data_IF_791232223816
#
_entry.id   IF_791232223816
#
_cell.length_a   1.000
_cell.length_b   1.000
_cell.length_c   1.000
_cell.angle_alpha   90.00
_cell.angle_beta   90.00
_cell.angle_gamma   90.00
#
_symmetry.space_group_name_H-M   'P 1'
#
loop_
_entity.id
_entity.type
_entity.pdbx_description
1 polymer ?
#
# COMPACT_ATOMS: atom_id res chain seq x y z
N UNK A 1 -20.37 21.53 -4.48
CA UNK A 1 -19.39 21.98 -2.65
C UNK A 1 -19.86 20.77 -1.82
N UNK A 2 -21.16 20.70 -1.68
CA UNK A 2 -21.50 19.68 -0.53
C UNK A 2 -21.51 18.17 -1.39
N UNK A 3 -21.30 17.90 -2.83
CA UNK A 3 -21.03 16.74 -2.65
C UNK A 3 -19.49 16.41 -2.90
N UNK A 4 -18.43 17.40 -2.76
CA UNK A 4 -17.46 16.99 -2.64
C UNK A 4 -16.67 16.94 -1.24
N UNK A 5 -17.73 17.90 -0.24
CA UNK A 5 -17.33 17.25 1.34
C UNK A 5 -17.64 15.55 1.39
N UNK A 6 -18.69 15.41 1.00
CA UNK A 6 -19.39 14.00 1.41
C UNK A 6 -18.39 12.98 1.03
N UNK A 7 -17.97 13.20 -0.49
CA UNK A 7 -16.89 12.21 -0.74
C UNK A 7 -15.38 12.19 -0.22
N UNK A 8 -15.29 13.70 0.27
CA UNK A 8 -14.08 13.46 1.56
C UNK A 8 -14.09 13.26 2.17
N UNK A 9 -15.19 13.19 3.16
CA UNK A 9 -16.00 12.45 4.46
C UNK A 9 -15.88 10.93 4.11
N UNK A 10 -16.22 10.42 2.60
CA UNK A 10 -16.40 9.26 3.11
C UNK A 10 -14.59 8.28 2.94
N UNK A 11 -14.36 9.52 1.97
CA UNK A 11 -12.43 9.14 1.82
C UNK A 11 -11.94 8.71 3.05
N UNK A 12 -12.04 10.49 3.37
CA UNK A 12 -11.49 10.61 4.82
C UNK A 12 -11.85 10.02 6.18
N UNK A 13 -13.13 9.81 6.62
CA UNK A 13 -14.27 9.34 7.86
C UNK A 13 -13.28 8.21 8.70
N UNK A 14 -13.04 7.57 8.13
CA UNK A 14 -12.36 6.27 8.46
C UNK A 14 -10.62 6.04 9.11
N UNK A 15 -9.81 7.01 8.66
CA UNK A 15 -8.61 7.60 9.49
C UNK A 15 -8.85 8.12 10.57
N UNK A 16 -9.33 8.73 10.97
CA UNK A 16 -9.41 9.26 12.71
C UNK A 16 -10.28 8.07 13.73
N UNK A 17 -11.56 7.63 12.66
CA UNK A 17 -11.84 6.52 13.24
C UNK A 17 -10.87 5.74 14.02
N UNK A 18 -10.41 4.89 13.41
CA UNK A 18 -8.88 3.65 13.26
C UNK A 18 -7.73 4.21 14.26
N UNK A 19 -7.34 5.40 13.65
CA UNK A 19 -6.39 6.38 15.02
C UNK A 19 -6.66 6.15 16.08
N UNK A 20 -8.10 6.99 16.63
CA UNK A 20 -8.50 6.70 18.12
C UNK A 20 -9.22 5.54 18.21
N UNK A 21 -9.56 4.53 17.97
CA UNK A 21 -10.62 3.63 17.82
C UNK A 21 -9.20 2.30 18.07
N UNK A 22 -8.34 2.27 17.47
CA UNK A 22 -7.03 1.24 17.68
C UNK A 22 -6.45 1.37 19.03
N UNK A 23 -6.48 2.41 19.79
CA UNK A 23 -5.40 3.33 20.36
C UNK A 23 -4.50 2.87 20.39
N UNK A 24 -4.11 3.67 18.56
CA UNK A 24 -3.05 4.02 18.17
C UNK A 24 -1.86 5.00 18.97
N UNK A 25 -2.86 6.38 19.19
CA UNK A 25 -2.70 7.39 20.11
C UNK A 25 -1.97 6.93 21.56
N UNK A 26 -1.94 5.77 22.04
CA UNK A 26 -1.43 5.22 22.93
C UNK A 26 -0.04 4.79 23.06
N UNK A 27 -0.25 4.05 21.94
CA UNK A 27 1.03 3.12 21.76
C UNK A 27 2.20 3.14 20.59
N UNK A 28 1.28 4.25 19.53
CA UNK A 28 2.44 4.36 18.56
C UNK A 28 2.44 6.58 18.60
N UNK A 29 3.54 6.76 18.53
CA UNK A 29 3.79 8.05 18.35
C UNK A 29 3.19 8.88 17.29
N UNK A 30 3.04 10.10 16.87
CA UNK A 30 2.40 10.52 16.02
C UNK A 30 2.93 10.69 14.56
N UNK A 31 4.53 11.09 15.10
CA UNK A 31 5.91 10.30 14.18
C UNK A 31 5.90 9.55 13.39
N UNK A 32 4.89 8.07 13.91
CA UNK A 32 5.57 7.34 13.00
C UNK A 32 4.30 7.27 11.86
N UNK A 33 3.04 8.02 12.41
CA UNK A 33 1.91 8.00 11.17
C UNK A 33 2.48 9.10 9.92
N UNK A 34 3.17 10.33 10.39
CA UNK A 34 3.90 11.09 9.92
C UNK A 34 5.08 10.86 8.37
N UNK A 35 5.99 9.99 9.28
CA UNK A 35 6.40 9.17 8.91
C UNK A 35 6.22 8.26 7.68
N UNK A 36 4.84 7.08 7.83
CA UNK A 36 4.29 6.83 6.88
C UNK A 36 3.72 7.50 5.89
N UNK A 37 3.41 8.78 5.84
CA UNK A 37 2.67 9.53 4.83
C UNK A 37 4.09 10.02 4.00
N UNK A 38 5.18 10.83 5.00
CA UNK A 38 6.34 11.16 4.31
C UNK A 38 6.68 10.19 3.38
N UNK A 39 6.82 8.92 3.89
CA UNK A 39 7.18 7.44 2.83
C UNK A 39 6.79 7.70 1.87
N UNK A 40 5.23 7.48 1.83
CA UNK A 40 4.51 7.24 0.30
C UNK A 40 4.71 8.51 -0.58
N UNK A 41 4.53 9.73 -0.06
CA UNK A 41 5.07 11.07 -0.99
C UNK A 41 5.90 11.19 -1.67
N UNK A 42 7.16 10.46 -0.33
CA UNK A 42 8.57 10.56 -1.44
C UNK A 42 8.56 9.62 -2.95
N UNK A 43 8.13 8.13 -2.23
CA UNK A 43 8.07 7.03 -3.36
C UNK A 43 7.15 7.23 -4.11
N UNK A 44 5.82 7.74 -4.21
CA UNK A 44 4.64 7.97 -5.30
C UNK A 44 5.47 8.95 -6.19
N UNK A 45 6.13 10.55 -5.46
CA UNK A 45 6.54 11.19 -6.79
C UNK A 45 8.01 10.52 -6.99
N UNK A 46 8.68 10.23 -6.92
CA UNK A 46 9.69 9.00 -7.36
C UNK A 46 9.25 8.48 -8.49
N UNK A 47 8.22 7.26 -8.31
CA UNK A 47 7.88 6.67 -8.70
C UNK A 47 7.05 7.25 -10.00
N UNK A 48 6.40 8.66 -10.06
CA UNK A 48 5.93 9.60 -10.98
C UNK A 48 6.85 10.04 -11.73
N UNK A 49 7.81 10.47 -11.21
CA UNK A 49 9.36 10.46 -12.24
C UNK A 49 9.60 9.48 -12.87
N UNK A 50 10.12 8.31 -12.50
CA UNK A 50 10.70 7.62 -13.14
C UNK A 50 9.44 6.95 -14.31
N UNK A 51 8.27 7.23 -14.01
CA UNK A 51 7.10 6.55 -15.28
C UNK A 51 7.29 7.71 -16.16
N UNK A 52 7.43 9.02 -15.87
CA UNK A 52 7.41 10.43 -16.99
C UNK A 52 9.20 10.24 -17.65
N UNK A 53 9.92 9.80 -17.16
CA UNK A 53 11.22 9.72 -17.81
C UNK A 53 11.40 8.78 -18.95
N UNK A 54 11.20 7.64 -18.19
CA UNK A 54 11.67 5.89 -18.71
C UNK A 54 10.56 5.75 -20.33
N UNK A 55 9.37 6.21 -19.70
CA UNK A 55 8.43 5.70 -20.72
C UNK A 55 7.54 6.35 -21.82
N UNK A 56 8.09 5.92 -23.46
CA UNK A 56 7.96 6.95 -24.09
C UNK A 56 6.44 7.38 -24.61
N UNK A 57 6.04 8.49 -24.60
CA UNK A 57 4.67 8.61 -25.00
C UNK A 57 3.68 8.06 -26.01
N UNK A 58 4.04 7.17 -27.18
CA UNK A 58 3.80 6.79 -28.46
C UNK A 58 3.75 5.62 -27.92
N UNK A 59 4.37 4.80 -27.26
CA UNK A 59 3.74 3.03 -27.22
C UNK A 59 2.71 2.19 -27.36
N UNK A 60 1.94 2.88 -27.94
CA UNK A 60 0.59 2.26 -28.27
C UNK A 60 0.20 1.34 -29.36
N UNK A 61 1.64 1.15 -30.06
CA UNK A 61 1.39 -0.30 -31.39
C UNK A 61 1.90 -1.41 -30.73
N UNK A 62 0.75 -2.66 -30.95
CA UNK A 62 0.91 -4.13 -31.25
C UNK A 62 2.15 -4.38 -29.63
N UNK A 63 3.61 -4.64 -30.59
CA UNK A 63 4.97 -4.82 -29.78
C UNK A 63 5.36 -4.11 -28.25
N UNK A 64 4.66 -2.49 -28.88
CA UNK A 64 5.07 -1.71 -28.44
C UNK A 64 4.54 -1.72 -26.61
N UNK A 65 3.42 -1.94 -26.68
CA UNK A 65 2.37 -2.45 -25.20
C UNK A 65 3.18 -3.30 -24.40
N UNK A 66 3.70 -4.57 -25.23
CA UNK A 66 4.64 -5.68 -24.04
C UNK A 66 5.57 -5.06 -23.47
N UNK A 67 6.37 -4.23 -24.11
CA UNK A 67 7.79 -3.40 -24.03
C UNK A 67 7.51 -2.25 -22.43
N UNK A 68 5.82 -1.92 -22.94
CA UNK A 68 5.70 -0.49 -21.88
C UNK A 68 5.09 -0.96 -20.64
N UNK A 69 3.96 -2.50 -21.31
CA UNK A 69 3.68 -3.50 -19.75
C UNK A 69 4.85 -3.48 -18.64
N UNK A 70 6.48 -4.62 -19.63
CA UNK A 70 7.52 -4.41 -18.60
C UNK A 70 8.23 -3.36 -18.10
N UNK A 71 8.14 -2.42 -18.82
CA UNK A 71 8.57 -1.15 -18.58
C UNK A 71 7.59 -0.69 -16.97
N UNK A 72 6.80 -1.01 -16.93
CA UNK A 72 5.82 -0.33 -15.67
C UNK A 72 6.09 -1.35 -14.49
N UNK A 73 5.74 -2.42 -15.11
CA UNK A 73 6.16 -3.40 -14.07
C UNK A 73 7.89 -3.20 -13.13
N UNK A 74 8.72 -3.15 -14.30
CA UNK A 74 9.98 -2.74 -12.94
C UNK A 74 10.33 -1.62 -12.58
N UNK A 75 9.43 -0.18 -13.34
CA UNK A 75 8.77 0.99 -12.33
C UNK A 75 8.48 0.69 -11.34
N UNK A 76 7.74 -0.18 -11.29
CA UNK A 76 6.50 -0.45 -9.82
C UNK A 76 7.44 -0.89 -9.18
N UNK A 77 8.92 -1.24 -9.18
CA UNK A 77 9.63 -1.75 -8.17
C UNK A 77 10.25 -0.64 -7.15
N UNK A 78 10.16 0.70 -7.53
CA UNK A 78 10.49 1.73 -7.04
C UNK A 78 9.24 2.04 -5.69
N UNK A 79 8.17 1.47 -5.82
CA UNK A 79 7.31 1.72 -4.66
C UNK A 79 7.47 0.62 -3.08
N UNK A 80 8.39 -1.08 -3.83
CA UNK A 80 8.97 -1.64 -2.98
C UNK A 80 9.88 -1.07 -1.83
N UNK A 81 10.86 -0.50 -3.32
CA UNK A 81 12.32 -0.03 -2.02
C UNK A 81 11.68 1.30 -1.03
N UNK A 82 10.72 2.03 -1.90
CA UNK A 82 10.17 3.00 -1.02
C UNK A 82 9.52 2.69 -0.08
N UNK A 83 8.81 1.23 0.41
CA UNK A 83 8.01 1.08 1.36
C UNK A 83 9.28 0.37 2.41
N UNK A 84 10.16 0.02 2.07
CA UNK A 84 11.40 -1.33 2.69
C UNK A 84 12.14 0.32 3.23
N UNK A 85 12.28 1.46 3.01
CA UNK A 85 13.08 2.76 3.57
C UNK A 85 12.28 3.06 4.08
N UNK A 86 10.69 3.38 4.34
CA UNK A 86 9.90 3.66 4.83
C UNK A 86 9.77 2.65 6.19
N UNK A 87 9.74 1.26 6.28
CA UNK A 87 9.55 0.31 7.27
C UNK A 87 11.33 0.44 8.42
N UNK A 88 12.05 0.52 7.46
CA UNK A 88 13.53 0.19 8.24
C UNK A 88 13.85 1.83 8.88
N UNK A 89 13.45 3.38 8.28
CA UNK A 89 13.13 4.05 9.32
C UNK A 89 12.18 4.26 10.68
N UNK A 90 11.49 3.14 10.54
CA UNK A 90 10.76 1.99 11.94
C UNK A 90 10.86 1.27 12.91
N UNK A 91 11.91 1.81 13.48
CA UNK A 91 12.60 1.11 14.55
C UNK A 91 12.15 -0.27 15.39
N UNK A 92 11.88 -1.70 14.97
CA UNK A 92 11.14 -2.21 16.00
C UNK A 92 9.90 -3.20 15.44
N UNK A 93 10.17 -4.34 15.17
CA UNK A 93 8.99 -5.75 15.13
C UNK A 93 7.68 -5.25 15.91
N UNK A 94 6.99 -4.26 16.09
CA UNK A 94 5.54 -3.63 16.51
C UNK A 94 3.93 -3.96 15.90
N UNK A 95 3.35 -4.86 16.31
CA UNK A 95 2.00 -4.63 15.04
C UNK A 95 1.49 -3.36 15.15
N UNK A 96 1.71 -2.87 16.65
CA UNK A 96 1.10 -1.50 16.41
C UNK A 96 2.04 -0.32 15.58
N UNK A 97 3.01 -0.42 15.56
CA UNK A 97 3.95 0.49 14.51
C UNK A 97 3.52 0.13 13.54
N UNK A 98 3.81 -1.31 12.80
CA UNK A 98 3.20 -1.40 11.29
C UNK A 98 1.99 -0.81 10.95
N UNK A 99 1.26 -0.92 11.59
CA UNK A 99 -0.20 -0.93 11.71
C UNK A 99 -0.52 1.28 11.61
N UNK A 100 0.56 1.99 12.24
CA UNK A 100 0.43 3.61 12.46
C UNK A 100 1.39 4.26 11.48
N UNK A 101 2.10 3.35 11.14
CA UNK A 101 3.24 3.72 9.33
C UNK A 101 2.38 2.99 7.94
N UNK A 102 1.15 1.82 8.20
CA UNK A 102 0.40 2.20 6.92
C UNK A 102 -0.75 2.38 7.57
N UNK A 103 -1.47 3.29 8.32
CA UNK A 103 -2.03 4.09 8.44
C UNK A 103 -2.33 5.51 8.03
N UNK A 104 -0.65 5.95 8.34
CA UNK A 104 0.25 7.26 7.52
C UNK A 104 0.22 7.08 5.69
N UNK A 105 0.52 5.79 5.33
CA UNK A 105 0.77 5.41 4.30
C UNK A 105 -0.50 5.49 2.92
N UNK A 106 -1.46 4.90 3.95
CA UNK A 106 -2.87 5.20 3.49
C UNK A 106 -3.82 6.45 3.52
N UNK A 107 -3.12 7.19 4.01
CA UNK A 107 -3.85 8.70 4.38
C UNK A 107 -3.21 9.32 3.31
N UNK A 108 -2.20 9.52 3.23
CA UNK A 108 -1.32 10.32 1.87
C UNK A 108 -1.64 9.64 0.75
N UNK A 109 -2.15 8.50 0.48
CA UNK A 109 -2.50 8.10 -0.70
C UNK A 109 -4.00 8.24 -1.29
N UNK A 110 -4.98 8.61 -0.13
CA UNK A 110 -6.22 9.24 -0.21
C UNK A 110 -6.15 10.59 -0.55
N UNK A 111 -5.43 11.18 -0.11
CA UNK A 111 -4.72 12.56 -0.28
C UNK A 111 -4.24 12.75 -1.60
N UNK A 112 -3.51 11.91 -2.27
CA UNK A 112 -3.52 12.09 -3.70
C UNK A 112 -4.21 12.00 -4.53
N UNK A 113 -5.55 11.61 -4.06
CA UNK A 113 -6.53 11.27 -4.73
C UNK A 113 -7.80 12.70 -4.65
N UNK A 114 -7.44 13.67 -3.71
CA UNK A 114 -8.05 14.56 -3.64
C UNK A 114 -8.79 15.60 -4.89
N UNK A 115 -7.14 15.83 -5.70
CA UNK A 115 -7.13 16.65 -6.97
C UNK A 115 -8.57 16.26 -7.52
N UNK A 116 -8.67 14.42 -7.97
CA UNK A 116 -9.51 13.65 -8.66
C UNK A 116 -11.13 13.79 -8.65
N UNK A 117 -11.06 13.82 -6.93
CA UNK A 117 -12.49 14.08 -6.26
C UNK A 117 -13.16 15.61 -6.70
N UNK A 118 -12.10 16.57 -6.09
CA UNK A 118 -12.42 18.04 -6.53
C UNK A 118 -12.82 18.04 -8.03
N UNK A 119 -12.44 17.91 -9.22
CA UNK A 119 -12.25 18.05 -10.57
C UNK A 119 -13.65 16.74 -11.08
N UNK A 120 -14.24 16.30 -10.15
CA UNK A 120 -15.31 15.54 -10.67
C UNK A 120 -16.22 15.97 -10.14
N UNK A 121 -16.13 16.43 -8.64
CA UNK A 121 -16.85 17.10 -8.07
C UNK A 121 -17.63 18.29 -9.09
N UNK A 122 -17.11 19.10 -9.57
CA UNK A 122 -17.68 20.28 -10.46
C UNK A 122 -18.20 19.30 -11.68
N UNK A 123 -18.16 18.58 -12.04
CA UNK A 123 -19.04 18.14 -13.13
C UNK A 123 -20.47 18.42 -12.33
N UNK A 124 -21.37 18.99 -13.05
CA UNK A 124 -22.80 19.36 -12.27
C UNK A 124 -24.01 18.42 -12.26
N UNK A 125 -23.89 16.87 -13.14
CA UNK A 125 -24.52 15.70 -13.08
C UNK A 125 -24.19 14.72 -11.50
N UNK A 126 -24.93 14.17 -10.87
CA UNK A 126 -24.59 13.15 -9.77
C UNK A 126 -23.74 12.24 -10.53
N UNK A 127 -22.67 12.26 -10.64
CA UNK A 127 -21.52 10.82 -11.00
C UNK A 127 -21.25 10.21 -9.89
N UNK A 128 -22.06 9.09 -10.04
CA UNK A 128 -21.57 8.11 -9.18
C UNK A 128 -19.69 7.52 -9.04
N UNK A 129 -19.25 7.99 -9.76
CA UNK A 129 -17.80 7.54 -10.04
C UNK A 129 -16.89 8.33 -9.05
N UNK A 130 -17.51 9.70 -8.88
CA UNK A 130 -16.63 10.59 -7.46
C UNK A 130 -16.73 9.52 -6.29
N UNK A 131 -18.34 8.98 -5.64
CA UNK A 131 -18.45 8.15 -4.51
C UNK A 131 -17.64 7.03 -4.93
N UNK A 132 -17.34 5.87 -5.77
CA UNK A 132 -16.40 5.12 -6.34
C UNK A 132 -15.48 4.94 -6.28
N UNK A 133 -14.58 6.19 -6.51
CA UNK A 133 -13.20 6.66 -6.49
C UNK A 133 -13.19 6.91 -5.02
N UNK A 134 -13.84 7.44 -3.82
CA UNK A 134 -13.83 8.02 -2.52
C UNK A 134 -13.90 6.27 -1.93
N UNK A 135 -14.45 5.39 -2.39
CA UNK A 135 -15.32 3.93 -1.76
C UNK A 135 -13.71 3.04 -1.97
N UNK A 136 -13.14 3.18 -3.47
CA UNK A 136 -11.79 2.79 -3.87
C UNK A 136 -10.42 2.88 -2.83
N UNK A 137 -10.47 4.20 -2.65
CA UNK A 137 -9.23 5.17 -1.54
C UNK A 137 -9.83 4.05 -0.38
N UNK A 138 -10.70 3.72 0.22
CA UNK A 138 -10.72 3.03 1.45
C UNK A 138 -9.95 1.80 1.71
N UNK A 139 -11.00 1.25 0.54
CA UNK A 139 -9.86 -0.53 0.14
C UNK A 139 -8.54 -0.15 -0.30
N UNK A 140 -8.01 0.54 -1.21
CA UNK A 140 -6.50 1.14 -0.91
C UNK A 140 -5.86 1.40 0.35
N UNK A 141 -6.10 2.18 1.19
CA UNK A 141 -5.35 2.27 2.18
C UNK A 141 -5.50 0.89 3.38
N UNK A 142 -7.07 0.49 3.27
CA UNK A 142 -6.38 -0.74 3.74
C UNK A 142 -5.40 -1.67 3.08
N UNK A 143 -5.04 -2.01 1.76
CA UNK A 143 -4.18 -3.05 1.26
C UNK A 143 -3.11 -2.18 1.29
N UNK A 144 -2.82 -1.26 2.01
CA UNK A 144 -1.29 -0.60 2.41
C UNK A 144 -0.43 -1.32 3.83
N UNK A 145 -1.90 -1.61 4.77
CA UNK A 145 -1.05 -2.69 5.72
C UNK A 145 -0.96 -3.73 5.08
N UNK A 146 -1.35 -4.72 4.46
CA UNK A 146 -0.72 -5.93 3.65
C UNK A 146 0.52 -5.09 3.38
N UNK A 147 0.49 -4.18 2.60
CA UNK A 147 1.66 -4.21 1.68
C UNK A 147 3.21 -3.71 2.54
N UNK A 148 2.83 -2.58 3.07
CA UNK A 148 3.88 -2.52 4.76
C UNK A 148 4.65 -3.51 5.45
N UNK A 149 3.29 -4.72 5.32
CA UNK A 149 3.60 -5.88 5.96
C UNK A 149 4.58 -7.15 5.56
N UNK A 150 3.94 -6.97 4.10
CA UNK A 150 5.21 -7.45 3.35
C UNK A 150 6.57 -7.03 3.25
N UNK A 151 6.66 -5.73 3.34
CA UNK A 151 7.85 -4.72 3.05
C UNK A 151 8.61 -5.21 4.87
N UNK A 152 8.19 -4.94 5.54
CA UNK A 152 8.39 -5.36 6.82
C UNK A 152 9.07 -6.63 6.77
N UNK A 153 8.39 -7.87 6.52
CA UNK A 153 8.91 -9.05 6.70
C UNK A 153 10.15 -9.05 5.69
N UNK A 154 10.21 -8.92 4.14
CA UNK A 154 11.41 -8.61 3.07
C UNK A 154 12.61 -8.02 4.09
N UNK A 155 12.38 -6.89 5.19
CA UNK A 155 13.02 -6.17 5.59
C UNK A 155 14.29 -6.99 6.92
N UNK A 156 13.55 -7.58 7.39
CA UNK A 156 13.81 -8.71 8.41
C UNK A 156 14.62 -10.19 7.60
N UNK A 157 14.27 -10.65 6.56
CA UNK A 157 14.47 -11.67 5.41
C UNK A 157 15.96 -11.18 5.04
N UNK A 158 16.10 -9.70 4.79
CA UNK A 158 16.60 -8.87 3.89
C UNK A 158 18.23 -9.14 5.06
N UNK A 159 17.59 -8.63 6.28
CA UNK A 159 18.77 -8.29 7.70
C UNK A 159 19.41 -9.59 8.41
N UNK A 160 18.59 -10.85 8.22
CA UNK A 160 18.84 -12.11 8.61
C UNK A 160 19.97 -12.68 7.33
N UNK A 161 19.86 -12.13 6.38
CA UNK A 161 21.12 -12.49 5.15
C UNK A 161 21.79 -11.79 5.21
N UNK A 162 21.89 -10.37 6.34
CA UNK A 162 23.30 -9.44 6.26
C UNK A 162 24.14 -9.89 7.62
N UNK A 163 23.51 -10.73 8.64
CA UNK A 163 24.11 -11.11 9.69
C UNK A 163 23.89 -12.57 9.84
N UNK A 164 25.27 -13.12 10.00
CA UNK A 164 25.57 -14.79 10.73
C UNK A 164 24.55 -15.38 11.92
N UNK A 165 23.96 -14.08 12.64
CA UNK A 165 23.59 -14.27 13.65
C UNK A 165 21.64 -14.56 14.01
N UNK A 166 21.52 -16.06 13.67
CA UNK A 166 20.42 -16.77 14.59
C UNK A 166 19.30 -16.39 14.34
N UNK A 167 18.83 -15.10 13.37
CA UNK A 167 17.37 -14.85 13.24
C UNK A 167 16.72 -15.18 11.59
N UNK A 168 16.70 -16.84 11.91
CA UNK A 168 16.89 -17.76 10.81
C UNK A 168 15.28 -16.90 10.64
N UNK A 169 15.35 -16.35 9.09
CA UNK A 169 13.62 -15.98 8.61
C UNK A 169 13.01 -17.92 7.95
N UNK A 170 11.66 -17.36 8.30
CA UNK A 170 11.57 -18.75 8.41
C UNK A 170 10.92 -18.64 6.73
N UNK A 171 11.74 -19.83 5.72
CA UNK A 171 11.12 -20.17 3.81
C UNK A 171 10.24 -20.30 3.68
N UNK A 172 9.10 -20.71 4.09
CA UNK A 172 7.69 -20.75 4.28
C UNK A 172 7.07 -19.47 4.16
N UNK A 173 7.71 -18.21 4.38
CA UNK A 173 6.60 -17.01 4.58
C UNK A 173 7.62 -16.29 3.38
N UNK A 174 8.13 -17.05 2.51
CA UNK A 174 9.04 -16.38 1.34
C UNK A 174 7.55 -15.77 0.27
N UNK A 175 6.75 -16.87 -0.05
CA UNK A 175 5.69 -16.99 -1.02
C UNK A 175 4.60 -16.34 -0.52
N UNK A 176 4.89 -15.89 0.70
CA UNK A 176 3.04 -14.89 1.40
C UNK A 176 3.44 -13.45 1.30
N UNK A 177 5.30 -13.08 1.34
CA UNK A 177 5.74 -11.77 1.12
C UNK A 177 5.82 -11.38 -0.20
N UNK A 178 6.00 -12.21 -1.05
CA UNK A 178 6.14 -11.98 -2.58
C UNK A 178 5.01 -11.03 -3.10
N UNK A 179 3.61 -12.35 -2.77
CA UNK A 179 2.39 -12.11 -2.95
C UNK A 179 2.05 -10.96 -2.13
N UNK A 180 2.28 -10.41 -1.10
CA UNK A 180 2.12 -8.93 -0.04
C UNK A 180 2.92 -8.24 -0.90
N UNK A 181 3.88 -7.89 -1.53
CA UNK A 181 4.64 -7.20 -2.11
C UNK A 181 3.79 -6.45 -3.80
N UNK A 182 3.31 -8.09 -4.22
CA UNK A 182 2.57 -7.67 -5.64
C UNK A 182 1.33 -6.64 -5.83
N UNK A 183 0.61 -6.96 -4.41
CA UNK A 183 -0.69 -6.28 -4.31
C UNK A 183 -0.67 -4.75 -4.55
N UNK A 184 0.58 -3.92 -3.92
CA UNK A 184 0.35 -2.74 -4.87
C UNK A 184 1.42 -2.02 -6.07
N UNK A 185 2.42 -3.55 -6.26
CA UNK A 185 3.09 -2.90 -7.05
C UNK A 185 2.80 -3.35 -8.51
N UNK A 186 2.65 -4.49 -8.99
CA UNK A 186 2.42 -5.31 -10.06
C UNK A 186 1.26 -5.36 -10.58
N UNK A 187 0.44 -5.76 -9.45
CA UNK A 187 -1.30 -6.59 -9.67
C UNK A 187 -1.84 -4.66 -10.38
N UNK A 188 -1.69 -3.68 -9.55
CA UNK A 188 -2.30 -2.48 -10.67
C UNK A 188 -1.97 -1.83 -12.10
N UNK A 189 -0.91 -2.24 -12.03
CA UNK A 189 -0.59 -2.36 -13.79
C UNK A 189 -0.92 -3.20 -14.70
N UNK A 190 -0.93 -4.53 -14.34
CA UNK A 190 -1.91 -5.36 -14.97
C UNK A 190 -3.47 -5.44 -14.90
N UNK A 191 -4.19 -5.04 -13.90
CA UNK A 191 -5.42 -4.94 -13.75
C UNK A 191 -6.02 -3.62 -14.70
N UNK A 192 -5.09 -2.51 -14.77
CA UNK A 192 -4.79 -0.97 -15.55
C UNK A 192 -4.54 -2.11 -16.92
N UNK A 193 -4.36 -2.83 -17.64
CA UNK A 193 -4.34 -3.33 -19.03
C UNK A 193 -5.56 -4.22 -19.37
N UNK A 194 -6.86 -4.07 -17.91
CA UNK A 194 -7.99 -4.90 -18.70
C UNK A 194 -8.76 -3.89 -18.69
N UNK A 195 -9.01 -2.92 -18.28
CA UNK A 195 -9.70 -1.54 -18.21
C UNK A 195 -11.37 -2.23 -17.73
N UNK A 196 -11.26 -2.60 -16.65
CA UNK A 196 -12.04 -2.91 -16.27
C UNK A 196 -13.61 -1.76 -15.46
N UNK A 197 -14.69 -2.22 -15.67
CA UNK A 197 -15.59 -1.12 -15.62
C UNK A 197 -15.56 -0.34 -14.23
N UNK A 198 -15.89 0.49 -13.26
CA UNK A 198 -16.05 1.08 -12.26
C UNK A 198 -16.73 -0.33 -11.14
N UNK A 199 -17.80 -0.73 -10.93
CA UNK A 199 -17.83 -1.69 -10.20
C UNK A 199 -16.89 -2.91 -10.16
N UNK A 200 -16.79 -3.45 -10.80
CA UNK A 200 -15.75 -4.78 -10.99
C UNK A 200 -14.29 -3.59 -10.77
N UNK A 201 -14.27 -3.20 -10.76
CA UNK A 201 -12.56 -2.47 -10.23
C UNK A 201 -12.64 -2.25 -8.81
N UNK A 202 -13.98 -1.41 -7.92
CA UNK A 202 -14.25 -1.59 -6.88
C UNK A 202 -14.60 -2.77 -6.02
N UNK A 203 -14.69 -3.71 -6.89
CA UNK A 203 -15.02 -5.24 -6.01
C UNK A 203 -13.73 -6.10 -6.11
N UNK A 204 -12.73 -5.83 -6.62
CA UNK A 204 -11.48 -6.36 -7.04
C UNK A 204 -10.70 -5.59 -6.04
N UNK A 205 -10.76 -4.12 -5.94
CA UNK A 205 -9.70 -3.40 -4.95
C UNK A 205 -10.37 -4.02 -3.65
N UNK A 206 -11.91 -4.21 -3.28
CA UNK A 206 -12.15 -4.79 -2.30
C UNK A 206 -11.69 -6.20 -1.74
N UNK A 207 -11.53 -7.24 -2.60
CA UNK A 207 -11.06 -8.62 -2.55
C UNK A 207 -9.44 -8.57 -2.47
N UNK A 208 -8.99 -7.22 -3.03
CA UNK A 208 -7.36 -7.62 -2.82
C UNK A 208 -6.90 -6.99 -1.64
N UNK A 209 -8.16 -5.82 -0.81
CA UNK A 209 -7.86 -5.28 0.38
C UNK A 209 -7.96 -6.28 1.59
N UNK A 210 -8.79 -6.77 1.27
CA UNK A 210 -9.40 -7.58 2.60
C UNK A 210 -8.52 -8.65 2.80
N UNK A 211 -7.73 -9.59 1.34
CA UNK A 211 -7.25 -10.88 1.63
C UNK A 211 -5.74 -10.56 1.96
N UNK A 212 -4.92 -9.06 1.33
CA UNK A 212 -3.56 -8.97 1.57
C UNK A 212 -4.25 -8.56 3.35
N UNK A 213 -5.09 -7.98 3.86
CA UNK A 213 -4.97 -7.43 5.69
C UNK A 213 -5.16 -9.59 6.48
N UNK A 214 -5.80 -10.17 5.96
CA UNK A 214 -6.04 -11.37 6.55
C UNK A 214 -4.45 -12.32 6.30
N UNK A 215 -4.08 -12.24 5.37
CA UNK A 215 -3.05 -13.10 5.00
C UNK A 215 -1.54 -12.17 5.44
N UNK A 216 -1.83 -11.03 5.75
CA UNK A 216 -0.59 -10.29 6.66
C UNK A 216 -0.84 -10.38 7.84
N UNK A 217 -2.20 -10.72 8.68
CA UNK A 217 -2.25 -11.48 9.91
C UNK A 217 -1.96 -12.64 10.18
N UNK A 218 -2.16 -13.95 9.22
CA UNK A 218 -1.53 -14.89 9.17
C UNK A 218 0.06 -14.91 9.63
N UNK A 219 0.72 -14.29 8.68
CA UNK A 219 1.89 -14.14 8.96
C UNK A 219 2.80 -13.73 9.47
N UNK A 220 1.89 -12.23 9.91
CA UNK A 220 1.99 -11.97 11.57
C UNK A 220 2.19 -13.24 12.72
N UNK A 221 1.00 -13.20 12.51
CA UNK A 221 1.09 -14.44 13.92
C UNK A 221 2.39 -15.90 13.74
N UNK A 222 2.49 -16.31 12.73
CA UNK A 222 3.33 -17.44 12.32
C UNK A 222 5.16 -16.85 12.37
N UNK A 223 4.83 -15.54 11.98
CA UNK A 223 6.66 -15.05 12.21
C UNK A 223 6.72 -14.66 13.92
N UNK A 224 5.68 -14.69 14.67
CA UNK A 224 5.79 -14.05 15.62
C UNK A 224 5.80 -15.40 16.79
N UNK A 225 5.26 -16.37 16.39
CA UNK A 225 5.60 -17.58 17.01
C UNK A 225 6.57 -18.53 17.05
N UNK A 226 7.24 -17.94 15.62
CA UNK A 226 8.79 -18.71 15.80
C UNK A 226 10.13 -18.38 16.30
N UNK A 227 9.89 -17.13 16.20
CA UNK A 227 10.36 -15.99 17.72
C UNK A 227 10.50 -16.65 18.82
N UNK A 228 9.11 -16.76 18.98
CA UNK A 228 9.14 -17.33 20.70
C UNK A 228 9.91 -18.37 20.75
N UNK A 229 9.09 -19.45 19.85
CA UNK A 229 9.90 -20.71 20.31
C UNK A 229 11.12 -20.75 20.56
N UNK A 230 12.45 -19.67 19.57
CA UNK A 230 13.69 -19.93 19.87
C UNK A 230 14.45 -19.06 20.85
N UNK A 231 13.56 -18.43 21.57
CA UNK A 231 13.79 -17.52 22.40
C UNK A 231 14.04 -18.50 23.98
N UNK A 232 13.21 -19.76 23.82
CA UNK A 232 12.83 -20.45 24.67
C UNK A 232 13.86 -21.90 24.44
N UNK A 233 14.41 -22.25 23.78
CA UNK A 233 15.72 -22.52 23.67
C UNK A 233 17.20 -22.47 23.60
#
# INVERSE_FOLDING_TARGET
>A
MFYFLACLLVAFGPYPMVYYGSKLSDYASTSLVVRGALGYVLTSTAHMIFMATFLPVDAHEGTLRVVSLVGQTIISLVAIVGALATVSSASGSDKTKMKALALGWGAAEALGKVPQMWMGSRAHEIDLSCIGLAIKSNFDGIAAVGFLYGAFLLFEYASSLRFTSARQFVPSLFPLTAILLSIKSVVPVALSALALPLPLAIATSAAIAFGSYYLAQSAFAIHRSTRYKKRDR
#
